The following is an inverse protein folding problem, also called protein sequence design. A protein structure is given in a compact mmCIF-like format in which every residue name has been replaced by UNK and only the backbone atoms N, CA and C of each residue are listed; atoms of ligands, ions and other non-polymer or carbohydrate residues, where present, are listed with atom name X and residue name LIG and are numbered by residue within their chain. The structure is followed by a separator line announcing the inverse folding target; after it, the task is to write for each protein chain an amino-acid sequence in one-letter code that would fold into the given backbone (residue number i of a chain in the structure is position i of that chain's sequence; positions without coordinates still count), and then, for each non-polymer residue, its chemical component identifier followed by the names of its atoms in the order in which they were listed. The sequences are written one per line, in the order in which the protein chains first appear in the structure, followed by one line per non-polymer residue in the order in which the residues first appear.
data_IF_101875977432
#
_entry.id   IF_101875977432
#
_cell.length_a   1.000
_cell.length_b   1.000
_cell.length_c   1.000
_cell.angle_alpha   90.00
_cell.angle_beta   90.00
_cell.angle_gamma   90.00
#
_symmetry.space_group_name_H-M   'P 1'
#
loop_
_entity.id
_entity.type
_entity.pdbx_description
1 polymer ?
#
# COMPACT_ATOMS: atom_id res chain seq x y z
N UNK A 1 -17.64 9.93 -11.08
CA UNK A 1 -16.39 9.78 -10.62
C UNK A 1 -15.77 10.73 -10.25
N UNK A 2 -14.96 10.53 -9.07
CA UNK A 2 -14.23 11.57 -8.24
C UNK A 2 -13.13 11.88 -9.29
N UNK A 3 -12.31 13.32 -9.58
CA UNK A 3 -11.53 13.68 -10.26
C UNK A 3 -9.98 12.86 -9.54
N UNK A 4 -10.26 12.32 -8.16
CA UNK A 4 -8.78 11.39 -7.58
C UNK A 4 -9.04 10.34 -8.09
N UNK A 5 -10.30 9.94 -8.18
CA UNK A 5 -10.74 8.10 -8.86
C UNK A 5 -9.74 8.29 -10.08
N UNK A 6 -10.04 9.07 -11.30
CA UNK A 6 -10.05 9.51 -12.43
C UNK A 6 -8.17 9.38 -12.50
N UNK A 7 -7.28 9.88 -11.17
CA UNK A 7 -6.16 10.04 -11.37
C UNK A 7 -5.31 8.69 -11.09
N UNK A 8 -6.02 7.82 -10.20
CA UNK A 8 -6.39 6.50 -9.47
C UNK A 8 -5.94 5.67 -10.67
N UNK A 9 -7.43 5.58 -11.62
CA UNK A 9 -7.16 4.35 -13.07
C UNK A 9 -6.56 4.90 -13.94
N UNK A 10 -5.73 6.61 -14.08
CA UNK A 10 -4.57 6.74 -15.23
C UNK A 10 -3.54 5.70 -14.48
N UNK A 11 -2.85 6.10 -12.82
CA UNK A 11 -1.77 5.61 -12.71
C UNK A 11 -1.84 3.98 -12.76
N UNK A 12 -3.10 3.34 -12.67
CA UNK A 12 -2.79 1.91 -13.24
C UNK A 12 -2.90 1.85 -14.71
N UNK A 13 -3.29 2.58 -15.84
CA UNK A 13 -3.51 2.79 -16.73
C UNK A 13 -1.65 2.72 -17.15
N UNK A 14 -1.18 3.26 -16.83
CA UNK A 14 0.01 3.73 -16.81
C UNK A 14 1.50 2.51 -16.67
N UNK A 15 0.97 1.72 -15.77
CA UNK A 15 1.50 0.33 -14.99
C UNK A 15 2.24 1.29 -14.20
N UNK A 16 1.71 2.06 -13.26
CA UNK A 16 2.64 3.10 -12.29
C UNK A 16 1.35 2.55 -10.90
N UNK A 17 1.92 2.58 -9.84
CA UNK A 17 1.74 2.43 -8.46
C UNK A 17 1.42 4.00 -7.85
N UNK A 18 -0.31 3.76 -7.26
CA UNK A 18 -0.62 5.38 -6.82
C UNK A 18 0.05 6.04 -5.98
N UNK A 19 0.97 7.03 -6.14
CA UNK A 19 1.03 7.79 -4.64
C UNK A 19 0.54 9.21 -4.62
N UNK A 20 -0.90 8.76 -3.46
CA UNK A 20 -1.76 10.33 -3.63
C UNK A 20 -0.40 11.02 -2.40
N UNK A 21 -0.61 12.29 -2.72
CA UNK A 21 0.14 13.35 -1.48
C UNK A 21 -1.15 14.03 -1.03
N UNK A 22 -1.28 13.76 -0.08
CA UNK A 22 -2.89 14.76 0.46
C UNK A 22 -2.18 15.17 1.42
N UNK A 23 -1.67 16.75 1.67
CA UNK A 23 -1.52 17.72 2.73
C UNK A 23 -2.47 18.12 2.54
N UNK A 24 -3.70 18.57 2.59
CA UNK A 24 -5.22 18.89 3.13
C UNK A 24 -5.32 19.22 4.59
N UNK A 25 -4.23 17.79 5.49
CA UNK A 25 -4.77 18.37 7.38
C UNK A 25 -3.69 19.10 7.19
N UNK A 26 -3.10 20.22 6.36
CA UNK A 26 -2.27 21.25 7.46
C UNK A 26 -1.18 20.76 8.59
N UNK A 27 -1.04 19.39 8.66
CA UNK A 27 0.12 19.29 9.06
C UNK A 27 -0.34 18.79 10.62
N UNK A 28 -1.76 19.13 10.97
CA UNK A 28 -2.75 18.84 11.97
C UNK A 28 -2.74 17.84 12.37
N UNK A 29 -2.69 16.36 11.51
CA UNK A 29 -3.63 15.08 11.87
C UNK A 29 -4.02 14.22 10.39
N UNK A 30 -5.13 13.57 10.97
CA UNK A 30 -5.52 12.44 9.78
C UNK A 30 -6.31 13.71 8.40
N UNK A 31 -6.33 12.98 7.20
CA UNK A 31 -6.75 13.78 6.11
C UNK A 31 -8.33 13.23 5.98
N UNK A 32 -8.78 13.66 4.95
CA UNK A 32 -9.99 13.86 4.75
C UNK A 32 -9.93 12.22 3.61
N UNK A 33 -8.81 12.45 3.35
CA UNK A 33 -8.53 10.71 2.49
C UNK A 33 -8.43 9.89 3.24
N UNK A 34 -7.47 9.69 4.21
CA UNK A 34 -7.63 9.11 5.27
C UNK A 34 -8.66 8.27 6.36
N UNK A 35 -9.72 9.60 6.03
CA UNK A 35 -10.88 9.78 6.91
C UNK A 35 -11.56 8.92 6.10
N UNK A 36 -11.74 9.12 4.70
CA UNK A 36 -12.44 8.44 3.62
C UNK A 36 -12.15 6.69 3.64
N UNK A 37 -11.06 6.51 3.46
CA UNK A 37 -10.31 4.99 3.08
C UNK A 37 -10.63 4.21 4.53
N UNK A 38 -11.06 5.01 5.55
CA UNK A 38 -11.04 4.40 7.09
C UNK A 38 -12.87 3.65 6.75
N UNK A 39 -13.52 4.44 6.33
CA UNK A 39 -14.68 4.22 5.88
C UNK A 39 -14.94 3.32 4.61
N UNK A 40 -14.27 2.86 3.77
CA UNK A 40 -14.22 2.48 2.55
C UNK A 40 -14.26 0.45 2.52
N UNK A 41 -14.02 0.15 3.44
CA UNK A 41 -13.77 -1.24 3.77
C UNK A 41 -12.83 -1.88 3.23
N UNK A 42 -11.77 -0.80 2.56
CA UNK A 42 -10.27 -1.65 2.23
C UNK A 42 -9.71 -2.09 3.07
N UNK A 43 -8.35 -2.23 2.84
CA UNK A 43 -7.57 -2.83 3.88
C UNK A 43 -6.49 -2.00 3.72
N UNK A 44 -6.50 -0.96 5.24
CA UNK A 44 -5.43 -0.14 5.56
C UNK A 44 -3.92 -0.63 6.34
N UNK A 45 -3.05 -0.61 5.62
CA UNK A 45 -1.60 -0.44 6.74
C UNK A 45 -1.11 1.11 7.23
N UNK A 46 -1.80 1.25 8.08
CA UNK A 46 -0.88 2.43 9.02
C UNK A 46 0.14 2.41 9.53
N UNK A 47 1.07 2.52 8.31
CA UNK A 47 2.56 2.19 8.31
C UNK A 47 3.49 3.47 9.36
N UNK A 48 3.21 4.49 9.72
CA UNK A 48 3.59 5.29 10.64
C UNK A 48 3.12 4.54 12.26
N UNK A 49 2.15 4.31 12.38
CA UNK A 49 1.77 3.38 13.46
C UNK A 49 2.23 2.60 13.85
N UNK A 50 2.67 1.59 12.95
CA UNK A 50 3.45 0.61 12.76
C UNK A 50 5.20 0.67 13.04
N UNK A 51 5.40 1.86 12.93
CA UNK A 51 6.69 2.20 13.17
C UNK A 51 7.11 2.72 14.57
N UNK A 52 5.80 3.09 15.52
CA UNK A 52 5.61 3.81 16.85
C UNK A 52 5.65 2.56 17.34
N UNK A 53 4.71 1.84 16.80
CA UNK A 53 4.46 0.76 17.87
C UNK A 53 5.86 -0.36 17.87
N UNK A 54 6.35 -0.79 16.58
CA UNK A 54 7.34 -1.47 16.66
C UNK A 54 9.09 -1.15 17.22
N UNK A 55 9.24 0.05 16.69
CA UNK A 55 10.40 0.58 16.54
C UNK A 55 10.51 1.43 18.28
N UNK A 56 9.60 2.47 18.22
CA UNK A 56 9.63 3.58 19.07
C UNK A 56 9.21 3.27 20.40
N UNK A 57 7.99 2.99 20.42
CA UNK A 57 7.37 2.00 22.07
C UNK A 57 7.51 0.47 21.99
N UNK A 58 8.06 -0.17 21.21
CA UNK A 58 8.57 -1.92 20.96
C UNK A 58 7.44 -2.41 21.63
N UNK A 59 6.05 -2.20 21.98
CA UNK A 59 5.38 -2.90 22.09
C UNK A 59 4.64 -3.67 21.55
N UNK A 60 5.10 -4.26 20.34
CA UNK A 60 4.72 -4.93 19.27
C UNK A 60 6.07 -5.41 19.11
N UNK A 61 6.03 -6.39 18.55
CA UNK A 61 7.48 -7.04 18.06
C UNK A 61 6.94 -7.13 16.04
N UNK A 62 8.28 -6.75 15.54
CA UNK A 62 8.06 -6.44 14.57
C UNK A 62 7.79 -7.80 13.57
N UNK A 63 7.62 -8.95 14.01
CA UNK A 63 7.13 -10.34 13.62
C UNK A 63 5.44 -10.39 13.36
N UNK A 64 5.23 -9.98 14.42
CA UNK A 64 3.56 -9.83 14.35
C UNK A 64 3.09 -8.57 13.62
N UNK A 65 3.78 -7.35 13.75
CA UNK A 65 3.10 -6.15 12.68
C UNK A 65 3.03 -6.53 11.67
N UNK A 66 4.16 -7.62 10.92
CA UNK A 66 4.27 -8.39 9.91
C UNK A 66 3.66 -9.36 9.13
N UNK A 67 3.20 -9.76 9.88
CA UNK A 67 2.00 -10.74 10.51
C UNK A 67 0.80 -10.62 9.98
N UNK A 68 0.21 -9.53 11.13
CA UNK A 68 -0.85 -8.29 10.63
C UNK A 68 -0.92 -7.71 9.23
N UNK A 69 0.52 -7.36 8.70
CA UNK A 69 -0.01 -7.35 7.45
C UNK A 69 -0.10 -7.49 6.39
N UNK A 70 0.39 -9.02 6.58
CA UNK A 70 0.46 -10.39 5.43
C UNK A 70 -1.39 -10.46 5.27
N UNK A 71 -2.07 -10.74 6.80
CA UNK A 71 -3.41 -11.00 6.55
C UNK A 71 -4.10 -10.29 6.22
N UNK A 72 -3.80 -8.84 6.35
CA UNK A 72 -4.68 -7.59 5.12
C UNK A 72 -4.40 -7.68 3.92
N UNK A 73 -3.54 -7.61 3.68
CA UNK A 73 -3.23 -8.31 2.33
C UNK A 73 -3.75 -9.67 2.00
N UNK A 74 -3.78 -10.87 2.43
CA UNK A 74 -4.29 -11.77 1.41
C UNK A 74 -5.75 -11.55 1.64
N UNK A 75 -6.29 -10.82 2.99
CA UNK A 75 -7.30 -10.66 2.70
C UNK A 75 -8.04 -9.62 1.74
N UNK A 76 -7.30 -8.91 1.09
CA UNK A 76 -7.47 -7.38 -0.07
C UNK A 76 -7.52 -8.64 -1.30
N UNK A 77 -6.33 -9.69 -1.63
CA UNK A 77 -6.02 -10.38 -2.69
C UNK A 77 -7.28 -11.15 -2.61
N UNK A 78 -7.69 -11.89 -1.56
CA UNK A 78 -9.14 -12.51 -1.61
C UNK A 78 -10.43 -11.70 -1.97
N UNK A 79 -10.35 -10.61 -1.65
CA UNK A 79 -12.26 -9.93 -1.86
C UNK A 79 -11.69 -8.82 -3.10
N UNK A 80 -10.70 -8.34 -3.71
CA UNK A 80 -10.90 -7.24 -4.32
C UNK A 80 -10.84 -5.91 -3.56
N UNK A 81 -10.50 -5.76 -2.85
CA UNK A 81 -10.00 -4.50 -2.04
C UNK A 81 -8.88 -4.02 -2.10
N UNK A 82 -8.85 -2.71 -2.38
CA UNK A 82 -7.45 -1.99 -2.30
C UNK A 82 -6.36 -2.46 -1.06
N UNK A 83 -5.40 -2.37 -0.73
CA UNK A 83 -4.82 -2.43 -0.22
C UNK A 83 -3.83 -1.10 0.09
N UNK A 84 -4.31 -0.10 0.95
CA UNK A 84 -4.28 1.34 1.10
C UNK A 84 -2.78 1.54 1.84
N UNK A 85 -1.64 1.61 1.76
CA UNK A 85 -0.66 2.16 2.97
C UNK A 85 -0.69 3.66 3.23
N UNK A 86 -0.85 3.83 4.25
CA UNK A 86 -1.25 4.69 4.96
C UNK A 86 0.24 5.58 5.39
N UNK A 87 0.87 6.49 5.40
CA UNK A 87 2.48 6.59 5.24
C UNK A 87 1.99 8.26 6.69
N UNK A 88 1.09 8.65 6.44
CA UNK A 88 0.86 9.87 6.89
C UNK A 88 2.26 11.49 6.49
N UNK A 89 2.97 12.01 7.12
CA UNK A 89 3.91 12.74 7.44
C UNK A 89 5.40 11.70 7.97
N UNK A 90 5.06 10.24 7.17
CA UNK A 90 6.72 10.24 7.32
C UNK A 90 6.93 9.34 6.36
N UNK A 91 8.13 8.58 6.79
CA UNK A 91 8.70 7.66 5.33
C UNK A 91 9.02 6.43 6.37
N UNK A 92 8.16 5.65 6.21
CA UNK A 92 8.57 4.41 7.29
C UNK A 92 9.55 3.67 6.54
N UNK A 93 9.92 2.57 6.86
CA UNK A 93 11.32 1.61 6.56
C UNK A 93 10.95 0.43 5.64
N UNK A 94 9.93 0.77 5.16
CA UNK A 94 9.80 -0.41 3.90
C UNK A 94 10.76 -0.92 3.11
N UNK A 95 11.54 -0.06 2.23
CA UNK A 95 12.55 -1.15 1.86
C UNK A 95 13.69 -1.47 3.10
N UNK A 96 14.14 -0.99 4.00
CA UNK A 96 15.17 -1.55 4.70
C UNK A 96 14.58 -2.39 5.93
N UNK A 97 13.05 -2.46 6.17
CA UNK A 97 12.99 -3.07 6.93
C UNK A 97 11.26 -3.89 7.21
N UNK A 98 10.11 -3.19 6.49
CA UNK A 98 8.94 -3.79 6.51
C UNK A 98 8.96 -4.65 5.28
N UNK A 99 9.38 -4.55 4.46
CA UNK A 99 8.89 -5.06 3.43
C UNK A 99 10.01 -6.33 3.07
N UNK A 100 9.64 -7.35 3.74
CA UNK A 100 10.92 -8.09 3.88
C UNK A 100 10.27 -9.63 2.94
N UNK A 101 11.62 -10.05 2.20
CA UNK A 101 11.00 -11.86 1.59
C UNK A 101 9.80 -12.59 2.29
N UNK A 102 9.24 -13.42 2.22
CA UNK A 102 7.91 -14.03 3.25
C UNK A 102 7.35 -13.43 4.08
N UNK A 103 7.15 -12.54 3.91
CA UNK A 103 6.04 -11.22 4.77
C UNK A 103 5.14 -10.58 4.11
N UNK A 104 6.01 -9.17 3.96
CA UNK A 104 5.45 -8.29 3.15
C UNK A 104 5.95 -7.98 1.89
N UNK A 105 6.15 -8.18 0.71
CA UNK A 105 7.10 -8.40 -0.39
C UNK A 105 6.88 -6.85 -1.16
N UNK A 106 8.30 -6.15 -1.32
CA UNK A 106 8.26 -4.69 -1.70
C UNK A 106 8.05 -4.90 -3.21
N UNK A 107 7.85 -5.95 -4.03
CA UNK A 107 6.95 -5.72 -5.40
C UNK A 107 5.39 -5.64 -5.21
N UNK A 108 4.62 -5.08 -4.52
CA UNK A 108 3.71 -5.01 -3.84
C UNK A 108 3.95 -3.52 -4.47
N UNK A 109 4.63 -2.55 -4.57
CA UNK A 109 4.98 -1.31 -5.18
C UNK A 109 5.28 -0.80 -6.36
N UNK A 110 5.48 -2.37 -7.45
CA UNK A 110 4.95 -2.45 -8.34
C UNK A 110 3.93 -2.77 -9.58
N UNK A 111 3.31 -1.87 -9.45
CA UNK A 111 1.98 -2.27 -10.65
C UNK A 111 2.21 -3.23 -11.35
N UNK A 112 3.05 -3.32 -11.96
CA UNK A 112 3.03 -4.63 -12.56
C UNK A 112 3.60 -6.14 -12.63
N UNK A 113 4.20 -6.09 -11.48
CA UNK A 113 4.17 -7.47 -10.67
C UNK A 113 2.71 -7.27 -10.15
N UNK A 114 1.82 -6.58 -9.72
CA UNK A 114 0.64 -6.66 -8.93
C UNK A 114 -0.27 -6.93 -10.18
N UNK A 115 -0.59 -6.42 -11.05
CA UNK A 115 -1.12 -6.36 -12.41
C UNK A 115 -0.65 -8.08 -13.33
N UNK A 116 0.28 -8.58 -12.96
CA UNK A 116 0.70 -9.92 -13.53
C UNK A 116 0.01 -11.20 -12.72
N UNK A 117 -0.32 -10.79 -11.56
CA UNK A 117 -0.94 -12.48 -10.56
C UNK A 117 -2.59 -11.80 -10.18
N UNK A 118 -2.85 -10.90 -10.93
CA UNK A 118 -4.56 -10.49 -10.53
C UNK A 118 -5.56 -11.77 -11.91
N UNK A 119 -6.89 -11.48 -11.34
CA UNK A 119 -7.48 -12.39 -12.68
C UNK A 119 -7.53 -13.65 -12.96
N UNK A 120 -8.44 -14.65 -13.80
CA UNK A 120 -8.25 -15.93 -13.89
C UNK A 120 -7.01 -16.30 -14.49
N UNK A 121 -6.34 -15.08 -15.32
CA UNK A 121 -5.38 -15.53 -16.16
C UNK A 121 -3.82 -15.30 -15.43
N UNK A 122 -3.89 -14.90 -13.93
CA UNK A 122 -3.11 -14.14 -13.45
C UNK A 122 -2.45 -15.56 -12.45
N UNK A 123 -1.13 -16.15 -12.31
CA UNK A 123 -0.24 -16.89 -11.74
C UNK A 123 0.25 -16.12 -10.02
N UNK A 124 -1.07 -16.41 -9.15
CA UNK A 124 -0.55 -16.04 -8.16
C UNK A 124 0.70 -16.97 -7.06
N UNK A 125 0.64 -18.52 -7.40
CA UNK A 125 1.20 -19.28 -6.74
C UNK A 125 2.87 -19.04 -7.95
N UNK A 126 2.83 -18.59 -8.99
CA UNK A 126 4.21 -18.04 -9.29
C UNK A 126 4.62 -16.90 -8.90
N UNK A 127 3.70 -15.90 -8.35
CA UNK A 127 4.11 -14.51 -7.85
C UNK A 127 4.93 -14.11 -6.67
N UNK A 128 5.06 -13.17 -6.25
CA UNK A 128 6.17 -12.60 -5.65
C UNK A 128 5.14 -12.78 -3.60
N UNK A 129 3.77 -13.21 -3.96
CA UNK A 129 2.84 -13.38 -2.90
C UNK A 129 2.46 -14.79 -2.55
N UNK A 130 3.34 -16.17 -3.41
CA UNK A 130 3.32 -17.36 -2.92
C UNK A 130 3.59 -17.46 -1.48
N UNK A 131 5.29 -16.92 -1.23
CA UNK A 131 5.46 -17.19 -0.26
C UNK A 131 4.65 -16.99 0.97
N UNK A 132 4.04 -16.14 1.19
CA UNK A 132 2.69 -15.33 2.40
C UNK A 132 1.62 -16.64 2.26
N UNK A 133 1.51 -17.07 1.41
CA UNK A 133 -0.08 -18.03 1.37
C UNK A 133 0.24 -19.50 2.57
N UNK A 134 -0.80 -19.07 3.40
CA UNK A 134 -0.69 -20.79 4.46
C UNK A 134 -1.11 -21.72 3.99
N UNK A 135 -1.29 -22.81 4.82
CA UNK A 135 -2.39 -23.82 4.06
C UNK A 135 -3.49 -23.39 4.12
N UNK A 136 -4.06 -23.10 4.82
CA UNK A 136 -5.72 -22.63 5.54
C UNK A 136 -6.03 -21.46 3.48
N UNK A 137 -4.88 -20.72 3.09
CA UNK A 137 -5.34 -19.98 2.42
C UNK A 137 -5.00 -20.62 0.60
N UNK A 138 -4.61 -21.85 0.94
CA UNK A 138 -4.52 -22.80 -0.54
C UNK A 138 -5.33 -22.60 -1.75
N UNK A 139 -6.83 -22.29 -1.06
CA UNK A 139 -8.17 -21.63 -1.55
C UNK A 139 -7.95 -21.10 -2.52
N UNK A 140 -6.70 -19.76 -2.10
CA UNK A 140 -6.63 -18.65 -3.08
C UNK A 140 -5.72 -19.15 -4.43
N UNK A 141 -6.34 -19.29 -5.24
CA UNK A 141 -5.98 -19.64 -6.83
C UNK A 141 -5.15 -18.41 -7.84
N UNK A 142 -5.61 -17.53 -7.53
CA UNK A 142 -5.96 -16.06 -8.13
C UNK A 142 -6.40 -14.76 -7.74
N UNK A 143 -4.97 -13.75 -7.28
CA UNK A 143 -5.48 -12.69 -6.75
C UNK A 143 -6.86 -12.32 -7.58
N UNK A 144 -7.65 -11.48 -6.69
CA UNK A 144 -9.28 -10.81 -7.23
C UNK A 144 -8.79 -9.78 -8.36
N UNK A 145 -9.71 -9.93 -9.53
CA UNK A 145 -9.10 -8.99 -10.66
C UNK A 145 -9.41 -7.27 -9.89
N UNK A 146 -9.94 -7.04 -9.10
CA UNK A 146 -9.99 -5.87 -8.68
C UNK A 146 -9.20 -5.30 -7.91
N UNK A 147 -8.12 -6.36 -7.60
CA UNK A 147 -7.36 -5.79 -6.00
C UNK A 147 -6.22 -4.69 -6.63
N UNK A 148 -5.86 -3.64 -5.57
CA UNK A 148 -4.90 -3.11 -6.32
C UNK A 148 -4.15 -2.51 -5.17
N UNK A 149 -3.30 -1.54 -5.11
CA UNK A 149 -1.79 -1.20 -3.41
C UNK A 149 -2.35 0.51 -4.02
N UNK A 150 -2.29 1.30 -3.06
CA UNK A 150 -2.47 2.40 -3.31
C UNK A 150 -1.47 3.11 -1.91
N UNK A 151 -0.62 4.17 -2.54
CA UNK A 151 -0.05 4.79 -0.93
C UNK A 151 -0.44 5.72 -0.97
N UNK A 152 -0.70 6.09 0.23
CA UNK A 152 -0.82 7.84 0.46
C UNK A 152 0.12 8.40 1.69
N UNK A 153 0.55 9.17 1.33
CA UNK A 153 1.57 10.35 2.12
C UNK A 153 0.90 11.77 1.82
N UNK A 154 1.13 12.34 3.54
CA UNK A 154 1.01 13.66 3.73
C UNK A 154 1.68 14.43 3.50
N UNK A 155 3.03 14.38 3.13
CA UNK A 155 3.83 14.79 2.20
C UNK A 155 3.62 16.46 1.15
N UNK A 156 3.85 17.52 1.36
CA UNK A 156 3.81 18.43 0.06
C UNK A 156 4.65 17.90 -0.67
N UNK A 157 3.94 18.31 -1.90
CA UNK A 157 4.24 18.42 -3.29
C UNK A 157 6.28 18.45 -3.54
N UNK A 158 6.65 19.30 -2.92
CA UNK A 158 8.33 19.98 -3.14
C UNK A 158 9.14 18.79 -2.40
N UNK A 159 8.41 18.41 -1.39
CA UNK A 159 9.30 17.51 -0.09
C UNK A 159 9.11 16.00 -0.36
N UNK A 160 8.44 15.51 -0.97
CA UNK A 160 7.69 14.17 -0.91
C UNK A 160 9.44 13.23 -1.28
N UNK A 161 10.11 13.74 -2.28
CA UNK A 161 10.89 13.20 -3.09
C UNK A 161 11.69 12.66 -2.23
N UNK A 162 12.50 13.75 -1.49
CA UNK A 162 13.71 14.41 -0.53
C UNK A 162 13.20 13.15 0.61
N UNK A 163 11.80 13.01 1.28
CA UNK A 163 11.60 12.11 2.36
C UNK A 163 11.33 10.49 1.84
N UNK A 164 10.90 10.43 0.46
CA UNK A 164 10.48 8.60 0.52
C UNK A 164 11.12 8.27 -0.33
N UNK A 165 12.43 8.94 -1.48
CA UNK A 165 13.38 8.21 -2.13
C UNK A 165 14.11 7.09 -1.63
N UNK A 166 14.24 6.74 -0.44
CA UNK A 166 15.36 5.71 -0.08
C UNK A 166 14.67 4.79 0.39
N UNK A 167 13.40 4.77 1.08
CA UNK A 167 12.47 3.74 1.17
C UNK A 167 11.16 3.47 0.18
N UNK A 168 11.00 4.34 -0.86
CA UNK A 168 10.23 3.69 -1.95
C UNK A 168 10.76 4.04 -3.30
N UNK A 169 10.48 2.73 -4.47
CA UNK A 169 11.09 3.23 -5.81
C UNK A 169 9.74 4.23 -6.65
N UNK A 170 10.39 5.17 -6.30
CA UNK A 170 9.44 6.68 -7.26
C UNK A 170 9.58 6.40 -8.26
N UNK A 171 10.99 5.51 -9.01
CA UNK A 171 10.35 5.66 -10.35
C UNK A 171 9.52 4.90 -11.23
N UNK A 172 8.66 3.68 -10.13
CA UNK A 172 7.69 2.73 -10.17
C UNK A 172 6.20 3.90 -10.18
N UNK A 173 6.06 4.66 -9.41
CA UNK A 173 5.20 5.05 -8.85
C UNK A 173 4.65 6.46 -9.73
N UNK A 174 3.24 7.10 -9.64
CA UNK A 174 2.69 7.85 -10.20
C UNK A 174 1.74 9.16 -8.71
N UNK A 175 3.09 10.13 -8.47
CA UNK A 175 2.68 10.97 -7.68
C UNK A 175 1.21 11.63 -8.30
N UNK A 176 0.71 11.65 -7.52
CA UNK A 176 -1.25 12.58 -7.77
C UNK A 176 -1.60 12.99 -6.33
N UNK A 177 -1.86 14.73 -6.75
CA UNK A 177 -1.66 15.65 -5.45
C UNK A 177 -3.26 15.89 -5.08
N UNK A 178 -3.65 15.60 -4.02
CA UNK A 178 -4.88 16.41 -3.86
C UNK A 178 -5.07 17.72 -3.56
N UNK A 179 -5.89 18.58 -4.44
CA UNK A 179 -5.66 19.97 -4.31
C UNK A 179 -7.54 19.85 -3.42
N UNK A 180 -7.82 20.80 -2.58
CA UNK A 180 -9.22 21.03 -2.53
C UNK A 180 -9.19 22.64 -3.01
N UNK A 181 -10.37 22.24 -4.31
CA UNK A 181 -11.14 23.45 -4.53
C UNK A 181 -12.34 24.09 -3.47
#
# INVERSE_FOLDING_TARGET
MSALQTAIDSAYALQRTPLVLDATGNGAGITPLETFYSYSGHQLLELKKMVVEVNMKKSVRLDDALEAARAKLVLALRRGYSLVMLMSNSAPPLRSQFCTPGKLPFALLDQRAVQAMRGLDGDLRGSFVAPLLRTEESDLLFAHKDFNVVLVSAFARDEYEEFLRDELPLAQMQPIHVTID
#
